data_IF_898019729427
#
_entry.id   IF_898019729427
#
_cell.length_a   1.000
_cell.length_b   1.000
_cell.length_c   1.000
_cell.angle_alpha   90.00
_cell.angle_beta   90.00
_cell.angle_gamma   90.00
#
_symmetry.space_group_name_H-M   'P 1'
#
loop_
_entity.id
_entity.type
_entity.pdbx_description
1 polymer ?
#
# COMPACT_ATOMS: atom_id res chain seq x y z
N UNK A 1 -48.55 24.37 23.53
CA UNK A 1 -48.21 24.06 21.73
C UNK A 1 -47.63 25.02 21.37
N UNK A 2 -46.61 24.39 20.65
CA UNK A 2 -45.57 23.68 20.66
C UNK A 2 -43.92 24.17 20.38
N UNK A 3 -42.72 24.14 21.00
CA UNK A 3 -41.18 24.42 20.52
C UNK A 3 -41.38 23.27 19.45
N UNK A 4 -41.37 24.22 18.17
CA UNK A 4 -40.55 23.60 16.93
C UNK A 4 -39.09 24.04 17.06
N UNK A 5 -38.05 22.39 18.04
CA UNK A 5 -36.70 23.05 18.08
C UNK A 5 -36.03 21.85 18.53
N UNK A 6 -36.60 20.31 18.40
CA UNK A 6 -35.53 19.32 18.49
C UNK A 6 -35.29 18.67 17.44
N UNK A 7 -35.40 19.41 15.91
CA UNK A 7 -35.44 18.25 14.87
C UNK A 7 -34.04 18.80 13.80
N UNK A 8 -33.00 19.24 14.92
CA UNK A 8 -31.71 20.30 14.10
C UNK A 8 -30.55 19.58 14.39
N UNK A 9 -30.23 18.50 15.58
CA UNK A 9 -29.15 17.94 16.32
C UNK A 9 -29.39 16.44 15.67
N UNK A 10 -29.75 16.04 15.05
CA UNK A 10 -29.61 14.31 14.67
C UNK A 10 -29.04 14.12 12.75
N UNK A 11 -27.81 15.27 13.18
CA UNK A 11 -27.30 15.38 12.03
C UNK A 11 -25.54 15.39 12.08
N UNK A 12 -25.37 15.27 12.96
CA UNK A 12 -23.96 14.75 13.95
C UNK A 12 -23.01 13.82 14.14
N UNK A 13 -23.06 12.66 13.26
CA UNK A 13 -22.00 11.31 12.93
C UNK A 13 -21.88 11.35 11.48
N UNK A 14 -22.24 11.99 10.71
CA UNK A 14 -22.28 11.57 9.20
C UNK A 14 -21.96 12.83 8.26
N UNK A 15 -21.35 13.90 8.65
CA UNK A 15 -21.06 15.08 7.90
C UNK A 15 -19.75 15.14 7.90
N UNK A 16 -19.34 14.94 6.63
CA UNK A 16 -18.01 15.54 5.97
C UNK A 16 -17.31 17.05 6.58
N UNK A 17 -16.45 16.73 7.71
CA UNK A 17 -15.87 17.82 8.24
C UNK A 17 -15.89 18.58 7.06
N UNK A 18 -16.63 20.22 7.00
CA UNK A 18 -16.64 20.92 6.34
C UNK A 18 -15.33 21.32 6.05
N UNK A 19 -14.86 21.42 4.14
CA UNK A 19 -13.45 21.21 3.91
C UNK A 19 -12.78 22.45 4.08
N UNK A 20 -13.07 23.62 4.52
CA UNK A 20 -12.70 25.13 4.50
C UNK A 20 -12.96 24.64 6.60
N UNK A 21 -13.46 23.94 6.90
CA UNK A 21 -13.23 23.77 8.43
C UNK A 21 -11.98 23.18 8.79
N UNK A 22 -11.38 21.57 8.16
CA UNK A 22 -10.70 21.22 8.21
C UNK A 22 -9.47 21.58 7.80
N UNK A 23 -8.79 22.71 6.61
CA UNK A 23 -7.94 23.65 6.35
C UNK A 23 -7.73 24.21 7.47
N UNK A 24 -9.03 25.49 7.70
CA UNK A 24 -9.02 26.23 8.93
C UNK A 24 -7.89 25.75 10.10
N UNK A 25 -8.50 24.35 10.48
CA UNK A 25 -8.18 24.04 11.46
C UNK A 25 -6.68 23.17 11.49
N UNK A 26 -6.18 23.00 10.23
CA UNK A 26 -4.51 22.64 10.18
C UNK A 26 -4.04 23.68 9.73
N UNK A 27 -4.52 24.47 9.31
CA UNK A 27 -3.54 26.09 9.16
C UNK A 27 -3.73 26.77 10.72
N UNK A 28 -4.59 26.68 11.26
CA UNK A 28 -4.62 27.40 12.68
C UNK A 28 -3.51 27.09 13.85
N UNK A 29 -2.59 28.09 14.08
CA UNK A 29 -1.49 27.74 15.09
C UNK A 29 -2.33 27.54 16.39
N UNK A 30 -3.65 27.42 16.89
CA UNK A 30 -4.16 27.60 17.93
C UNK A 30 -3.81 26.41 18.43
N UNK A 31 -4.04 25.25 17.69
CA UNK A 31 -3.92 23.82 18.99
C UNK A 31 -2.39 23.54 18.63
N UNK A 32 -2.42 22.76 20.18
CA UNK A 32 -0.85 22.37 20.68
C UNK A 32 -0.34 21.25 19.51
N UNK A 33 -1.04 20.32 18.87
CA UNK A 33 -0.84 19.03 18.16
C UNK A 33 -0.79 19.26 16.75
N UNK A 34 0.43 19.21 15.83
CA UNK A 34 0.71 19.32 14.74
C UNK A 34 0.99 17.73 14.11
N UNK A 35 -0.25 17.29 13.20
CA UNK A 35 0.07 15.83 12.80
C UNK A 35 0.87 16.08 11.73
N UNK A 36 1.55 17.33 10.99
CA UNK A 36 2.51 16.96 9.92
C UNK A 36 3.69 16.59 10.53
N UNK A 37 4.12 17.00 11.84
CA UNK A 37 5.36 17.01 12.40
C UNK A 37 5.12 15.64 13.33
N UNK A 38 3.88 15.20 13.72
CA UNK A 38 4.46 13.26 13.89
C UNK A 38 5.29 12.56 13.56
N UNK A 39 6.31 12.06 14.94
CA UNK A 39 7.10 11.32 14.47
C UNK A 39 7.15 10.72 13.49
N UNK A 40 6.04 9.52 13.37
CA UNK A 40 5.80 8.82 12.28
C UNK A 40 5.64 9.30 10.68
N UNK A 41 4.74 10.45 10.69
CA UNK A 41 4.95 11.28 9.52
C UNK A 41 6.63 11.55 8.88
N UNK A 42 7.36 11.89 10.22
CA UNK A 42 8.55 12.64 10.02
C UNK A 42 9.73 11.64 9.34
N UNK A 43 9.30 10.40 9.58
CA UNK A 43 10.12 9.09 9.08
C UNK A 43 9.25 8.60 7.72
N UNK A 44 8.00 9.25 7.30
CA UNK A 44 7.27 9.07 6.15
C UNK A 44 7.91 10.11 4.94
N UNK A 45 8.33 10.86 5.31
CA UNK A 45 8.82 12.01 4.71
C UNK A 45 10.42 11.98 4.08
N UNK A 46 11.00 11.03 4.96
CA UNK A 46 12.50 11.19 4.92
C UNK A 46 12.42 9.84 4.00
N UNK A 47 11.63 8.58 3.81
CA UNK A 47 11.05 7.71 3.06
C UNK A 47 10.89 7.80 1.81
N UNK A 48 9.50 8.89 1.71
CA UNK A 48 9.99 9.60 0.27
C UNK A 48 11.02 10.33 -0.25
N UNK A 49 11.91 10.89 0.64
CA UNK A 49 13.22 11.48 -0.10
C UNK A 49 13.96 10.50 -0.15
N UNK A 50 13.92 9.02 0.57
CA UNK A 50 14.97 8.08 0.19
C UNK A 50 14.86 7.49 -1.42
N UNK A 51 13.37 7.34 -1.26
CA UNK A 51 12.44 6.65 -2.35
C UNK A 51 12.89 7.78 -3.59
N UNK A 52 12.94 8.70 -3.52
CA UNK A 52 13.29 9.66 -4.94
C UNK A 52 14.58 9.63 -5.21
N UNK A 53 15.74 9.37 -3.94
CA UNK A 53 16.96 9.53 -4.39
C UNK A 53 17.42 7.94 -4.59
N UNK A 54 16.78 7.29 -4.23
CA UNK A 54 17.38 5.65 -5.03
C UNK A 54 16.72 5.58 -6.18
N UNK A 55 15.47 6.23 -6.88
CA UNK A 55 15.04 6.50 -8.34
C UNK A 55 15.91 7.35 -9.30
N UNK A 56 16.74 8.05 -9.02
CA UNK A 56 17.74 8.92 -9.10
C UNK A 56 18.98 7.91 -9.69
N UNK A 57 19.47 7.37 -8.39
CA UNK A 57 20.37 6.43 -8.88
C UNK A 57 20.40 5.15 -10.17
N UNK A 58 19.04 5.04 -10.06
CA UNK A 58 18.77 3.77 -10.55
C UNK A 58 19.34 3.70 -12.53
N UNK A 59 19.62 4.24 -13.00
CA UNK A 59 20.06 4.18 -14.32
C UNK A 59 21.46 4.37 -14.23
N UNK A 60 22.24 4.87 -13.39
CA UNK A 60 24.20 4.27 -12.95
C UNK A 60 24.61 3.94 -12.19
N UNK A 61 23.52 3.70 -11.04
CA UNK A 61 24.21 2.83 -9.93
C UNK A 61 23.59 2.39 -9.04
N UNK A 62 23.49 1.17 -9.61
CA UNK A 62 22.41 0.41 -9.29
C UNK A 62 22.72 -0.68 -7.75
N UNK A 63 23.76 -1.11 -7.06
CA UNK A 63 23.71 -1.00 -6.03
C UNK A 63 23.42 -0.37 -4.87
N UNK A 64 23.57 1.42 -4.86
CA UNK A 64 23.46 2.26 -4.21
C UNK A 64 21.59 2.90 -4.07
N UNK A 65 21.65 2.58 -5.17
CA UNK A 65 19.73 2.73 -5.87
C UNK A 65 18.92 1.87 -5.07
N UNK A 66 19.84 0.53 -5.14
CA UNK A 66 18.90 -0.89 -4.07
C UNK A 66 18.91 -0.57 -2.71
N UNK A 67 19.93 -0.15 -2.25
CA UNK A 67 20.35 -0.04 -0.55
C UNK A 67 19.54 1.23 -0.03
N UNK A 68 19.63 2.57 -1.08
CA UNK A 68 18.53 3.63 -0.51
C UNK A 68 16.97 2.94 -0.63
N UNK A 69 16.42 2.45 -1.74
CA UNK A 69 15.51 1.37 -2.09
C UNK A 69 14.90 1.26 -0.80
N UNK A 70 16.01 -0.35 -0.12
CA UNK A 70 15.58 -1.20 0.31
C UNK A 70 15.59 0.15 2.11
N UNK A 71 16.49 0.73 2.57
CA UNK A 71 16.48 1.08 3.69
C UNK A 71 14.90 2.18 3.94
N UNK A 72 14.47 2.36 2.44
CA UNK A 72 13.60 3.13 2.80
C UNK A 72 12.19 2.34 3.16
N UNK A 73 12.16 1.12 2.39
CA UNK A 73 11.03 0.05 2.45
C UNK A 73 11.05 -0.35 4.04
N UNK A 74 12.64 -0.44 4.52
CA UNK A 74 12.50 -0.95 6.18
C UNK A 74 12.29 0.26 7.29
N UNK A 75 11.92 1.74 6.94
CA UNK A 75 11.44 2.93 7.79
C UNK A 75 10.16 2.75 7.49
N UNK A 76 10.14 1.99 6.65
CA UNK A 76 7.81 1.76 6.68
C UNK A 76 7.29 1.10 7.68
N UNK A 77 8.35 0.10 8.08
CA UNK A 77 7.79 -0.59 9.54
C UNK A 77 8.14 -0.12 10.66
N UNK A 78 9.25 0.88 10.48
CA UNK A 78 9.46 1.51 11.37
C UNK A 78 8.83 3.06 11.60
N UNK A 79 8.24 3.43 10.75
CA UNK A 79 6.80 4.58 11.15
C UNK A 79 5.42 4.33 11.56
N UNK A 80 5.31 2.69 10.90
CA UNK A 80 4.11 1.86 11.55
C UNK A 80 4.09 1.30 12.82
N UNK A 81 5.49 1.54 13.15
CA UNK A 81 5.96 0.97 14.94
C UNK A 81 5.42 2.35 15.53
N UNK A 82 6.37 2.92 15.08
CA UNK A 82 6.39 4.41 15.88
C UNK A 82 4.75 5.38 15.90
N UNK A 83 4.20 5.12 15.09
CA UNK A 83 2.63 5.65 15.05
C UNK A 83 2.33 4.64 16.38
N UNK A 84 2.26 3.72 16.47
CA UNK A 84 1.34 2.78 17.26
C UNK A 84 2.10 3.11 18.96
N UNK A 85 3.71 3.01 19.01
CA UNK A 85 4.51 3.41 20.51
C UNK A 85 3.76 4.87 20.93
N UNK A 86 3.66 5.54 19.99
CA UNK A 86 3.37 7.25 20.39
C UNK A 86 2.45 7.44 20.54
N UNK A 87 0.93 6.43 20.45
CA UNK A 87 -0.23 6.63 19.90
C UNK A 87 -0.43 8.10 18.79
N UNK A 88 0.38 8.02 17.98
CA UNK A 88 0.32 9.26 16.92
C UNK A 88 -0.19 8.87 15.27
N UNK A 89 -0.72 7.57 15.26
CA UNK A 89 -1.72 7.15 14.55
C UNK A 89 -2.53 7.97 13.99
N UNK A 90 -2.62 8.30 12.47
CA UNK A 90 -3.39 9.31 11.45
C UNK A 90 -3.88 9.18 10.66
N UNK A 91 -5.43 9.62 9.92
CA UNK A 91 -5.63 9.25 8.82
C UNK A 91 -4.53 10.29 7.81
N UNK A 92 -3.81 11.21 7.53
CA UNK A 92 -2.80 11.46 6.69
C UNK A 92 -1.28 10.77 6.97
N UNK A 93 -1.08 10.24 7.78
CA UNK A 93 0.14 9.27 7.74
C UNK A 93 -0.19 8.38 7.32
N UNK A 94 -1.54 7.43 7.24
CA UNK A 94 -1.67 5.73 6.95
C UNK A 94 -1.99 6.54 5.03
N UNK A 95 -2.57 7.60 4.69
CA UNK A 95 -2.59 7.64 3.49
C UNK A 95 -1.43 8.06 2.59
N UNK A 96 -0.26 9.11 3.43
CA UNK A 96 1.03 9.31 2.92
C UNK A 96 2.08 7.57 2.82
N UNK A 97 1.44 6.99 4.09
CA UNK A 97 2.66 5.75 3.93
C UNK A 97 1.72 4.92 2.90
N UNK A 98 0.73 4.57 2.40
CA UNK A 98 0.24 3.77 1.24
C UNK A 98 0.75 4.74 -0.22
N UNK A 99 0.50 5.78 -0.14
CA UNK A 99 0.99 7.00 -1.50
C UNK A 99 2.40 6.28 -1.92
N UNK A 100 3.19 6.37 -0.66
CA UNK A 100 4.79 6.35 -0.49
C UNK A 100 5.37 4.79 -1.50
N UNK A 101 4.59 4.40 -1.03
CA UNK A 101 4.65 2.61 -0.93
C UNK A 101 4.15 2.36 -2.95
N UNK A 102 2.81 2.48 -3.40
CA UNK A 102 2.47 2.69 -4.22
C UNK A 102 3.43 3.63 -5.68
N UNK A 103 3.68 5.02 -5.24
CA UNK A 103 4.62 5.13 -6.22
C UNK A 103 5.67 4.57 -6.11
N UNK A 104 7.07 4.38 -4.89
CA UNK A 104 8.05 3.64 -5.42
C UNK A 104 8.03 2.25 -5.76
N UNK A 105 6.66 1.73 -5.82
CA UNK A 105 7.25 0.03 -6.60
C UNK A 105 6.70 0.56 -7.71
N UNK A 106 6.03 1.29 -8.27
CA UNK A 106 5.36 1.92 -9.73
C UNK A 106 6.49 2.28 -10.52
N UNK A 107 7.41 3.44 -10.10
CA UNK A 107 8.54 3.79 -10.63
C UNK A 107 9.31 2.47 -10.80
N UNK A 108 9.80 1.57 -10.05
CA UNK A 108 10.29 0.68 -10.11
C UNK A 108 10.22 -0.32 -11.52
N UNK A 109 8.87 -0.65 -11.54
CA UNK A 109 8.30 -1.22 -12.58
C UNK A 109 8.14 -0.25 -13.74
N UNK A 110 8.06 1.02 -13.56
CA UNK A 110 8.54 1.18 -14.90
C UNK A 110 9.47 1.42 -15.43
N UNK A 111 10.67 1.37 -14.55
CA UNK A 111 12.70 1.24 -14.94
C UNK A 111 12.03 -0.07 -15.63
N UNK A 112 11.85 -1.30 -14.78
CA UNK A 112 11.44 -2.70 -15.39
C UNK A 112 11.18 -2.88 -16.73
N UNK A 113 9.86 -1.81 -16.97
CA UNK A 113 9.38 -1.80 -18.32
C UNK A 113 10.02 -1.25 -19.32
N UNK A 114 10.87 -0.16 -19.18
CA UNK A 114 11.66 -0.04 -19.75
C UNK A 114 13.10 -0.56 -20.12
N UNK A 115 13.22 -1.42 -19.31
CA UNK A 115 14.42 -2.66 -19.69
C UNK A 115 14.48 -4.12 -19.92
N UNK A 116 12.64 -4.09 -19.54
CA UNK A 116 12.81 -5.67 -20.37
C UNK A 116 11.33 -5.49 -21.18
N UNK A 117 11.61 -4.48 -22.72
CA UNK A 117 10.72 -3.90 -23.61
C UNK A 117 9.58 -5.34 -23.63
N UNK A 118 10.08 -6.78 -23.99
CA UNK A 118 8.80 -7.75 -24.40
C UNK A 118 8.15 -8.15 -23.18
N UNK A 119 8.71 -7.89 -22.07
CA UNK A 119 6.88 -7.69 -20.55
C UNK A 119 6.66 -6.36 -20.47
N UNK A 120 6.96 -5.48 -20.84
CA UNK A 120 6.50 -3.83 -20.83
C UNK A 120 4.91 -3.74 -20.53
N UNK A 121 4.03 -4.83 -21.64
CA UNK A 121 3.36 -4.87 -21.07
C UNK A 121 2.04 -5.66 -19.66
N UNK A 122 3.18 -6.31 -19.37
CA UNK A 122 2.73 -6.66 -18.29
C UNK A 122 3.34 -6.39 -16.93
N UNK A 123 4.41 -5.72 -16.90
CA UNK A 123 4.56 -4.36 -15.61
C UNK A 123 3.66 -3.11 -15.75
N UNK A 124 3.61 -2.72 -17.25
CA UNK A 124 1.83 -1.76 -16.69
C UNK A 124 0.97 -2.44 -16.89
N UNK A 125 0.32 -3.50 -16.59
CA UNK A 125 -0.84 -4.29 -16.26
C UNK A 125 -0.41 -4.71 -14.24
N UNK A 126 0.39 -4.56 -14.04
CA UNK A 126 0.73 -5.00 -12.23
C UNK A 126 0.54 -3.58 -11.94
N UNK A 127 1.16 -2.51 -12.57
CA UNK A 127 1.12 -1.34 -11.97
C UNK A 127 -0.83 -0.76 -12.29
N UNK A 128 -1.31 -1.26 -12.94
CA UNK A 128 -2.62 -0.81 -13.12
C UNK A 128 -3.45 -1.47 -11.91
N UNK A 129 -3.19 -2.73 -11.79
CA UNK A 129 -3.61 -3.40 -10.77
C UNK A 129 -3.43 -3.46 -9.35
N UNK A 130 -2.09 -2.95 -9.15
CA UNK A 130 -1.43 -2.92 -8.12
C UNK A 130 -2.30 -1.21 -7.50
N UNK A 131 -2.06 0.33 -8.38
CA UNK A 131 -2.98 1.21 -8.28
C UNK A 131 -4.71 0.53 -7.78
N UNK A 132 -5.15 0.52 -8.88
CA UNK A 132 -7.05 0.07 -8.32
C UNK A 132 -7.35 -0.68 -7.97
N UNK A 133 -6.44 -1.66 -7.02
CA UNK A 133 -6.73 -2.22 -5.94
C UNK A 133 -6.40 -1.46 -4.80
N UNK A 134 -5.94 -0.85 -4.55
CA UNK A 134 -5.60 -0.28 -3.50
C UNK A 134 -6.36 0.84 -3.32
N UNK A 135 -6.43 1.59 -4.09
CA UNK A 135 -7.51 2.73 -4.41
C UNK A 135 -8.72 2.36 -3.58
N UNK A 136 -9.59 1.49 -4.32
CA UNK A 136 -10.63 0.69 -4.57
C UNK A 136 -10.92 0.56 -3.17
N UNK A 137 -9.88 -0.39 -2.25
CA UNK A 137 -9.89 -0.43 -1.24
C UNK A 137 -9.84 0.12 0.12
N UNK A 138 -9.09 1.52 0.02
CA UNK A 138 -8.91 2.34 0.75
C UNK A 138 -10.13 3.20 1.06
N UNK A 139 -10.74 3.72 -0.27
CA UNK A 139 -12.07 4.21 -0.60
C UNK A 139 -13.02 3.47 -0.35
N UNK A 140 -13.45 2.12 -0.15
CA UNK A 140 -14.54 1.46 0.59
C UNK A 140 -14.34 1.25 1.80
N UNK A 141 -12.67 1.01 2.55
CA UNK A 141 -12.51 1.31 3.65
C UNK A 141 -12.63 2.74 4.44
N UNK A 142 -12.71 4.02 3.98
CA UNK A 142 -13.33 5.20 4.43
C UNK A 142 -14.75 5.12 4.36
N UNK A 143 -15.35 4.90 3.44
CA UNK A 143 -16.70 5.07 3.18
C UNK A 143 -17.54 4.43 4.32
N UNK A 144 -17.02 2.55 4.36
CA UNK A 144 -17.98 1.94 5.57
C UNK A 144 -17.33 2.48 6.82
N UNK A 145 -16.21 2.91 7.13
CA UNK A 145 -16.15 3.33 8.53
C UNK A 145 -15.63 2.54 9.43
N UNK A 146 -14.74 2.81 10.57
CA UNK A 146 -14.20 1.75 11.33
C UNK A 146 -15.66 1.10 12.21
N UNK A 147 -17.11 1.84 11.73
CA UNK A 147 -18.08 1.79 12.55
C UNK A 147 -19.28 0.73 11.76
N UNK A 148 -18.85 -0.29 11.32
CA UNK A 148 -19.67 -1.22 10.77
C UNK A 148 -19.50 -2.90 11.03
N UNK A 149 -19.72 -2.96 12.81
CA UNK A 149 -19.52 -4.27 13.26
C UNK A 149 -21.35 -4.76 12.85
N UNK A 150 -21.94 -4.18 12.19
CA UNK A 150 -23.41 -4.78 11.53
C UNK A 150 -23.55 -5.00 10.00
N UNK A 151 -22.76 -4.08 9.25
CA UNK A 151 -22.85 -4.99 7.70
C UNK A 151 -21.88 -5.38 7.30
N UNK A 152 -21.10 -5.82 7.65
CA UNK A 152 -19.66 -6.88 6.70
C UNK A 152 -19.84 -7.92 7.89
N UNK A 153 -20.62 -8.77 7.46
CA UNK A 153 -20.36 -10.01 7.88
C UNK A 153 -20.73 -10.98 6.44
N UNK A 154 -20.06 -9.81 5.26
CA UNK A 154 -19.66 -10.78 4.19
C UNK A 154 -18.49 -11.93 3.90
N UNK A 155 -18.58 -13.46 4.08
CA UNK A 155 -17.54 -14.11 3.51
C UNK A 155 -16.03 -13.25 3.51
N UNK A 156 -15.22 -13.45 4.52
CA UNK A 156 -13.93 -12.92 4.47
C UNK A 156 -13.84 -13.80 3.56
N UNK A 157 -13.34 -14.14 2.27
CA UNK A 157 -12.76 -14.85 1.75
C UNK A 157 -11.01 -15.24 2.39
N UNK A 158 -11.30 -16.68 2.52
CA UNK A 158 -10.17 -17.31 3.16
C UNK A 158 -8.81 -16.56 3.42
N UNK A 159 -8.62 -16.27 1.75
CA UNK A 159 -7.11 -15.68 1.80
C UNK A 159 -6.88 -14.51 2.08
N UNK A 160 -8.06 -13.14 2.04
CA UNK A 160 -7.49 -12.18 2.58
C UNK A 160 -7.50 -11.91 3.26
N UNK A 161 -8.47 -12.75 4.39
CA UNK A 161 -8.32 -13.24 6.05
C UNK A 161 -7.71 -13.27 6.48
N UNK A 162 -6.21 -14.29 5.94
CA UNK A 162 -4.92 -14.71 6.19
C UNK A 162 -3.95 -13.77 6.22
N UNK A 163 -4.31 -13.01 5.30
CA UNK A 163 -3.88 -11.67 5.29
C UNK A 163 -3.62 -10.39 5.53
N UNK A 164 -4.61 -10.11 5.60
CA UNK A 164 -4.71 -8.83 6.85
C UNK A 164 -4.57 -9.57 8.78
N UNK A 165 -4.96 -10.71 9.08
CA UNK A 165 -5.14 -11.08 10.38
C UNK A 165 -4.30 -11.33 10.82
N UNK A 166 -3.14 -12.29 9.84
CA UNK A 166 -1.60 -12.42 10.62
C UNK A 166 -0.63 -11.17 9.66
N UNK A 167 -0.09 -9.92 11.01
CA UNK A 167 0.93 -9.03 10.41
C UNK A 167 2.26 -9.81 9.82
N UNK A 168 2.82 -10.43 9.90
CA UNK A 168 3.87 -11.48 9.40
C UNK A 168 3.86 -11.59 8.03
N UNK A 169 2.48 -12.55 8.28
CA UNK A 169 2.09 -12.74 6.85
C UNK A 169 1.76 -11.31 5.78
N UNK A 170 1.18 -10.55 6.07
CA UNK A 170 1.01 -9.22 5.40
C UNK A 170 2.38 -8.65 5.10
N UNK A 171 3.55 -8.69 5.78
CA UNK A 171 5.13 -8.20 5.82
C UNK A 171 5.87 -8.99 4.80
N UNK A 172 5.62 -10.72 5.03
CA UNK A 172 6.48 -11.42 3.88
C UNK A 172 5.79 -10.93 2.37
N UNK A 173 4.52 -11.39 2.38
CA UNK A 173 4.20 -11.26 1.40
C UNK A 173 4.57 -10.02 0.41
N UNK A 174 4.16 -8.77 1.10
CA UNK A 174 4.87 -7.46 0.74
C UNK A 174 6.98 -7.45 0.35
N UNK A 175 7.09 -7.99 1.12
CA UNK A 175 8.69 -7.81 1.30
C UNK A 175 8.87 -8.83 -0.10
N UNK A 176 8.25 -9.92 0.51
CA UNK A 176 8.74 -11.24 -1.00
C UNK A 176 8.20 -10.61 -2.34
N UNK A 177 7.65 -9.68 -2.17
CA UNK A 177 7.05 -9.39 -3.47
C UNK A 177 7.65 -8.11 -4.28
N UNK A 178 8.42 -7.08 -3.38
CA UNK A 178 9.38 -5.97 -3.12
C UNK A 178 10.97 -6.53 -3.44
N UNK A 179 10.99 -7.79 -2.80
CA UNK A 179 12.23 -8.30 -2.91
C UNK A 179 12.24 -8.84 -4.49
N UNK A 180 11.18 -9.13 -5.26
CA UNK A 180 11.32 -9.82 -6.48
C UNK A 180 11.88 -8.51 -7.55
N UNK A 181 10.97 -7.55 -7.21
CA UNK A 181 11.21 -6.32 -8.48
C UNK A 181 12.55 -5.83 -8.06
N UNK A 182 13.10 -6.19 -6.92
CA UNK A 182 14.14 -5.19 -6.79
C UNK A 182 15.47 -6.87 -7.17
N UNK A 183 14.86 -7.98 -6.92
CA UNK A 183 15.99 -8.98 -7.81
C UNK A 183 16.12 -8.96 -8.98
N UNK A 184 14.83 -8.26 -9.94
CA UNK A 184 14.43 -8.40 -11.07
C UNK A 184 15.60 -7.70 -11.81
N UNK A 185 15.16 -6.26 -10.72
CA UNK A 185 16.32 -4.81 -11.18
C UNK A 185 18.02 -5.31 -11.09
N UNK A 186 18.15 -5.93 -10.18
CA UNK A 186 19.63 -6.27 -10.22
C UNK A 186 20.30 -7.15 -11.30
N UNK A 187 19.27 -8.18 -11.61
CA UNK A 187 19.32 -9.04 -13.05
C UNK A 187 19.39 -8.38 -13.90
N UNK A 188 19.34 -7.23 -14.20
CA UNK A 188 19.79 -5.97 -15.46
C UNK A 188 20.66 -6.00 -15.36
N UNK A 189 21.64 -5.31 -14.12
CA UNK A 189 22.85 -4.97 -13.98
C UNK A 189 24.14 -5.59 -13.48
N UNK A 190 23.95 -7.00 -13.08
CA UNK A 190 25.15 -8.07 -12.24
C UNK A 190 24.96 -9.11 -12.60
N UNK A 191 26.04 -9.73 -13.71
CA UNK A 191 25.53 -10.82 -14.71
C UNK A 191 27.15 -11.45 -13.81
N UNK A 192 27.29 -11.50 -12.63
CA UNK A 192 28.41 -12.40 -11.90
C UNK A 192 27.99 -13.70 -11.55
N UNK A 193 28.21 -15.16 -11.70
CA UNK A 193 27.23 -16.10 -11.56
C UNK A 193 27.99 -16.36 -10.61
N UNK A 194 27.28 -17.14 -9.78
CA UNK A 194 27.52 -17.79 -8.25
C UNK A 194 28.88 -18.43 -7.80
N UNK A 195 29.19 -18.44 -9.25
CA UNK A 195 30.43 -19.64 -8.95
C UNK A 195 31.65 -19.47 -7.87
N UNK A 196 31.64 -18.35 -7.80
CA UNK A 196 33.02 -17.05 -6.98
C UNK A 196 32.49 -17.48 -5.41
N UNK A 197 31.06 -17.77 -4.91
CA UNK A 197 31.08 -18.05 -3.63
C UNK A 197 30.90 -19.14 -2.73
N UNK A 198 30.86 -20.45 -4.06
CA UNK A 198 30.27 -21.72 -3.04
C UNK A 198 31.15 -22.75 -3.23
N UNK A 199 30.93 -23.75 -2.50
CA UNK A 199 31.66 -24.73 -2.33
C UNK A 199 31.95 -25.93 -3.89
N UNK A 200 32.74 -26.54 -3.94
CA UNK A 200 32.93 -27.44 -5.30
C UNK A 200 31.85 -28.43 -5.28
N UNK A 201 31.11 -28.51 -4.38
CA UNK A 201 30.22 -29.63 -4.64
C UNK A 201 28.67 -28.90 -5.12
N UNK A 202 28.48 -27.99 -5.61
CA UNK A 202 27.05 -27.23 -5.92
C UNK A 202 26.70 -27.82 -7.23
N UNK A 203 25.09 -28.45 -7.66
CA UNK A 203 24.45 -28.90 -8.95
C UNK A 203 24.80 -27.97 -9.76
N UNK A 204 25.06 -28.79 -10.84
CA UNK A 204 25.76 -27.78 -11.84
C UNK A 204 24.86 -26.91 -12.71
N UNK A 205 23.13 -27.16 -12.16
CA UNK A 205 22.21 -26.26 -12.75
C UNK A 205 22.72 -24.58 -11.72
N UNK A 206 22.65 -25.13 -11.14
CA UNK A 206 22.98 -23.92 -9.78
C UNK A 206 24.69 -22.97 -10.09
N UNK A 207 25.06 -23.91 -10.76
CA UNK A 207 26.00 -22.93 -10.95
C UNK A 207 26.51 -22.17 -12.48
N UNK A 208 25.36 -22.38 -12.74
CA UNK A 208 24.89 -20.87 -14.17
C UNK A 208 24.22 -19.55 -13.82
N UNK A 209 23.40 -20.09 -12.77
CA UNK A 209 23.19 -18.86 -12.21
C UNK A 209 23.72 -17.53 -11.32
N UNK A 210 22.78 -16.61 -11.31
CA UNK A 210 23.20 -15.18 -10.55
C UNK A 210 22.78 -15.47 -9.26
N UNK A 211 23.11 -14.71 -8.43
CA UNK A 211 22.53 -15.09 -6.87
C UNK A 211 21.49 -14.12 -7.23
N UNK A 212 21.42 -13.18 -8.09
CA UNK A 212 19.86 -12.57 -7.95
C UNK A 212 19.01 -13.21 -9.01
N UNK A 213 19.18 -13.93 -9.74
CA UNK A 213 18.50 -15.04 -10.61
C UNK A 213 17.59 -15.70 -9.53
N UNK A 214 18.32 -16.17 -8.46
CA UNK A 214 17.95 -17.34 -7.29
C UNK A 214 17.10 -17.08 -6.61
N UNK A 215 16.98 -15.67 -6.23
CA UNK A 215 16.35 -14.83 -5.31
C UNK A 215 15.02 -14.09 -6.32
N UNK A 216 15.07 -14.19 -7.10
CA UNK A 216 14.14 -13.44 -8.01
C UNK A 216 13.12 -15.27 -8.13
N UNK A 217 13.86 -16.10 -8.47
CA UNK A 217 12.60 -17.55 -8.58
C UNK A 217 12.34 -17.66 -7.64
N UNK A 218 12.86 -17.53 -5.92
CA UNK A 218 12.62 -17.91 -4.87
C UNK A 218 11.45 -16.85 -4.55
N UNK A 219 11.48 -15.59 -5.18
CA UNK A 219 10.35 -14.78 -4.88
C UNK A 219 9.18 -14.80 -5.94
N UNK A 220 9.44 -15.64 -6.69
CA UNK A 220 8.40 -14.91 -7.75
C UNK A 220 7.39 -16.06 -7.65
N UNK A 221 7.09 -16.86 -6.47
CA UNK A 221 5.46 -17.11 -5.87
C UNK A 221 4.76 -16.36 -4.88
N UNK A 222 5.62 -15.82 -4.15
CA UNK A 222 4.83 -14.53 -3.69
C UNK A 222 4.76 -13.54 -4.07
N UNK A 223 5.32 -12.97 -5.11
CA UNK A 223 5.11 -12.02 -6.40
C UNK A 223 3.58 -12.37 -6.96
N UNK A 224 3.33 -13.56 -7.22
CA UNK A 224 1.89 -14.16 -7.96
C UNK A 224 1.15 -14.21 -7.14
N UNK A 225 1.43 -14.83 -5.59
CA UNK A 225 0.36 -14.62 -4.60
C UNK A 225 -0.36 -13.23 -4.62
N UNK A 226 0.87 -12.36 -4.15
CA UNK A 226 0.54 -10.80 -4.01
C UNK A 226 -0.66 -10.35 -5.11
N UNK A 227 -0.38 -10.74 -6.21
CA UNK A 227 -1.13 -10.29 -7.58
C UNK A 227 -2.60 -10.73 -7.43
N UNK A 228 -2.63 -12.17 -7.31
CA UNK A 228 -3.86 -12.89 -7.00
C UNK A 228 -4.68 -12.24 -5.91
N UNK A 229 -4.17 -11.67 -4.50
CA UNK A 229 -4.35 -10.97 -3.72
C UNK A 229 -5.01 -9.56 -3.90
N UNK A 230 -4.30 -8.66 -4.52
CA UNK A 230 -4.83 -7.59 -5.44
C UNK A 230 -6.04 -7.49 -5.42
N UNK A 231 -6.10 -8.61 -7.34
CA UNK A 231 -7.57 -9.13 -7.82
C UNK A 231 -8.74 -9.41 -6.70
N UNK A 232 -8.35 -9.90 -5.91
CA UNK A 232 -9.24 -10.41 -4.98
C UNK A 232 -9.50 -9.28 -3.57
N UNK A 233 -8.60 -8.55 -3.54
CA UNK A 233 -8.93 -7.08 -2.94
C UNK A 233 -9.82 -5.75 -3.47
N UNK A 234 -9.33 -5.73 -4.88
CA UNK A 234 -9.99 -5.03 -5.85
C UNK A 234 -11.41 -5.42 -6.06
N UNK A 235 -11.59 -6.78 -6.28
CA UNK A 235 -13.10 -7.43 -6.58
C UNK A 235 -14.14 -7.44 -5.32
N UNK A 236 -13.13 -7.17 -4.75
CA UNK A 236 -14.06 -7.61 -2.87
C UNK A 236 -14.51 -5.59 -2.35
N UNK A 237 -13.07 -4.77 -2.56
CA UNK A 237 -13.81 -3.67 -2.87
C UNK A 237 -14.79 -2.90 -3.45
N UNK A 238 -14.76 -3.18 -4.73
CA UNK A 238 -16.16 -3.13 -5.72
C UNK A 238 -17.52 -3.56 -4.90
N UNK A 239 -17.33 -4.94 -4.27
CA UNK A 239 -18.85 -5.40 -4.08
C UNK A 239 -19.02 -4.65 -2.73
N UNK A 240 -18.08 -4.04 -1.74
CA UNK A 240 -18.40 -3.36 -0.86
C UNK A 240 -18.95 -2.22 -0.92
N UNK A 241 -18.48 -1.09 -1.89
CA UNK A 241 -19.12 -0.05 -2.97
C UNK A 241 -20.10 -0.11 -3.07
N UNK A 242 -20.39 -1.39 -3.97
CA UNK A 242 -21.82 -1.38 -4.46
C UNK A 242 -22.80 -2.00 -3.42
N UNK A 243 -22.40 -2.47 -2.48
CA UNK A 243 -23.11 -2.57 -0.91
C UNK A 243 -23.95 -1.55 -0.70
N UNK A 244 -23.10 -0.37 -0.35
CA UNK A 244 -23.17 1.15 0.01
C UNK A 244 -24.21 1.45 -0.77
N UNK A 245 -23.74 1.28 -2.34
CA UNK A 245 -24.99 2.27 -3.20
C UNK A 245 -26.23 2.32 -2.76
N UNK A 246 -26.42 0.13 -3.11
CA UNK A 246 -27.80 -0.20 -2.55
C UNK A 246 -28.21 0.21 -1.57
N UNK A 247 -27.89 -0.20 -0.40
CA UNK A 247 -28.35 0.68 0.66
C UNK A 247 -28.90 2.48 1.34
N UNK A 248 -27.66 2.82 0.26
CA UNK A 248 -28.19 4.58 0.56
C UNK A 248 -29.30 4.95 -0.61
N UNK A 249 -29.52 3.93 -2.03
CA UNK A 249 -30.70 3.93 -2.58
C UNK A 249 -31.95 3.47 -1.80
N UNK A 250 -31.86 2.12 -1.21
CA UNK A 250 -33.23 1.95 -0.18
C UNK A 250 -33.51 3.12 0.69
N UNK A 251 -32.68 3.12 1.38
CA UNK A 251 -33.36 4.24 2.49
C UNK A 251 -33.56 5.53 1.50
N UNK A 252 -33.31 6.12 1.10
CA UNK A 252 -33.94 7.02 -0.21
C UNK A 252 -35.34 6.61 -0.57
N UNK A 253 -35.66 5.57 -0.82
CA UNK A 253 -36.55 4.63 -1.43
C UNK A 253 -37.72 5.00 -0.13
N UNK A 254 -37.60 4.50 1.03
CA UNK A 254 -38.14 4.54 1.80
C UNK A 254 -38.76 6.12 2.65
N UNK A 255 -37.44 7.17 2.63
CA UNK A 255 -37.68 8.48 2.89
C UNK A 255 -39.17 9.42 1.57
N UNK A 256 -38.91 8.78 0.76
CA UNK A 256 -39.66 9.45 -0.44
C UNK A 256 -41.58 8.57 -0.18
N UNK A 257 -41.16 7.40 0.72
CA UNK A 257 -42.80 6.26 0.74
C UNK A 257 -43.47 6.73 1.59
N UNK A 258 -42.39 7.81 3.19
CA UNK A 258 -43.21 8.36 4.03
C UNK A 258 -43.13 10.25 4.39
#
# INVERSE_FOLDING_TARGET
>A
MTPKASQKRKKSALSVVDAKAAVDLATAQTYSENVFLFVPNIIGYLRVILAAVSLHYMSYHPIYSSILYGISSILDVADGYAARALNQSSKFGAVLDMVTDRCATSCLLCYLASAYPTYAVLFQFLIALDFASHYMHMYSSIITGSSSHKLVTSDVSRILWLYYNDRRTLFLVCAGNELFYVALYLVKWIDTPIKLLLHPSTPYFLAGMTYQQLVAWLSAPVCILKNIINLVQLWKASKILVGVDLAERAKARKEKSS
#
